data_IF_904513613725
#
_entry.id   IF_904513613725
#
_cell.length_a   1.000
_cell.length_b   1.000
_cell.length_c   1.000
_cell.angle_alpha   90.00
_cell.angle_beta   90.00
_cell.angle_gamma   90.00
#
_symmetry.space_group_name_H-M   'P 1'
#
loop_
_entity.id
_entity.type
_entity.pdbx_description
1 polymer ?
#
# COMPACT_ATOMS: atom_id res chain seq x y z
N UNK A 1 12.96 -9.76 31.37
CA UNK A 1 14.34 -9.75 31.57
C UNK A 1 15.44 -9.74 30.50
N UNK A 2 16.27 -8.91 30.62
CA UNK A 2 17.68 -8.98 29.81
C UNK A 2 18.04 -11.02 29.65
N UNK A 3 18.01 -11.69 27.97
CA UNK A 3 18.02 -12.75 28.20
C UNK A 3 19.62 -13.15 28.51
N UNK A 4 19.88 -14.17 29.42
CA UNK A 4 21.20 -14.52 30.08
C UNK A 4 22.56 -14.80 29.42
N UNK A 5 22.24 -15.28 27.87
CA UNK A 5 23.48 -15.00 27.28
C UNK A 5 23.59 -13.55 26.57
N UNK A 6 23.05 -12.43 26.94
CA UNK A 6 23.27 -11.18 26.29
C UNK A 6 23.77 -9.94 27.60
N UNK A 7 23.98 -8.99 27.13
CA UNK A 7 23.96 -7.96 27.82
C UNK A 7 23.30 -6.71 27.32
N UNK A 8 22.48 -6.40 28.38
CA UNK A 8 21.56 -5.57 27.75
C UNK A 8 21.94 -3.84 28.26
N UNK A 9 21.15 -3.20 27.74
CA UNK A 9 21.06 -1.60 28.28
C UNK A 9 19.73 -1.07 27.81
N UNK A 10 19.63 0.26 28.18
CA UNK A 10 18.41 0.70 27.69
C UNK A 10 17.95 0.83 26.03
N UNK A 11 19.21 1.13 25.85
CA UNK A 11 19.20 1.07 23.92
C UNK A 11 19.89 0.16 22.95
N UNK A 12 20.52 -0.84 24.22
CA UNK A 12 21.39 -1.65 23.36
C UNK A 12 21.18 -2.94 24.11
N UNK A 13 21.40 -4.16 22.71
CA UNK A 13 21.36 -5.55 23.33
C UNK A 13 22.15 -6.21 22.44
N UNK A 14 23.43 -6.83 22.84
CA UNK A 14 24.87 -7.35 22.85
C UNK A 14 24.45 -8.26 23.14
N UNK A 15 25.16 -9.84 22.17
CA UNK A 15 25.25 -11.12 22.63
C UNK A 15 26.16 -11.59 21.66
N UNK A 16 27.52 -11.43 22.31
CA UNK A 16 28.79 -11.89 21.78
C UNK A 16 29.28 -13.07 22.78
N UNK A 17 28.75 -13.46 23.71
CA UNK A 17 29.75 -15.04 24.37
C UNK A 17 29.29 -16.11 23.50
N UNK A 18 30.44 -16.71 23.04
CA UNK A 18 30.36 -17.71 21.81
C UNK A 18 28.90 -18.88 22.33
N UNK A 19 28.53 -19.32 21.55
CA UNK A 19 27.87 -20.76 21.55
C UNK A 19 26.91 -20.62 22.58
N UNK A 20 25.66 -19.60 22.70
CA UNK A 20 24.92 -19.74 24.31
C UNK A 20 23.18 -19.85 23.26
N UNK A 21 23.28 -19.54 22.53
CA UNK A 21 21.81 -19.79 21.44
C UNK A 21 21.63 -20.11 20.21
N UNK A 22 20.69 -20.86 19.92
CA UNK A 22 20.39 -21.54 18.79
C UNK A 22 18.96 -20.63 17.72
N UNK A 23 18.18 -19.76 18.86
CA UNK A 23 17.53 -19.07 18.75
C UNK A 23 17.53 -17.45 18.75
N UNK A 24 16.74 -16.49 18.17
CA UNK A 24 16.80 -15.08 18.38
C UNK A 24 15.99 -14.67 20.45
N UNK A 25 17.24 -14.35 20.71
CA UNK A 25 17.30 -14.19 22.01
C UNK A 25 16.15 -13.36 22.22
N UNK A 26 14.70 -13.59 22.07
CA UNK A 26 13.97 -12.33 22.74
C UNK A 26 13.71 -11.85 24.00
N UNK A 27 13.96 -10.55 23.96
CA UNK A 27 13.85 -9.99 25.20
C UNK A 27 12.63 -10.09 25.92
N UNK A 28 12.31 -10.59 26.92
CA UNK A 28 11.36 -10.77 27.27
C UNK A 28 10.39 -10.19 28.56
N UNK A 29 10.85 -8.98 28.64
CA UNK A 29 10.64 -7.46 29.33
C UNK A 29 9.71 -6.72 28.53
N UNK A 30 8.76 -5.89 28.43
CA UNK A 30 8.43 -4.68 28.26
C UNK A 30 9.12 -3.42 28.23
N UNK A 31 10.08 -3.14 29.08
CA UNK A 31 10.71 -1.68 29.14
C UNK A 31 11.81 -1.73 28.37
N UNK A 32 12.76 -2.74 28.09
CA UNK A 32 13.54 -2.71 26.99
C UNK A 32 12.95 -2.99 25.56
N UNK A 33 11.94 -3.25 25.49
CA UNK A 33 11.88 -3.72 23.75
C UNK A 33 10.97 -2.38 22.94
N UNK A 34 10.80 -1.55 23.33
CA UNK A 34 10.38 -0.34 22.80
C UNK A 34 11.39 0.31 22.75
N UNK A 35 13.22 0.41 23.14
CA UNK A 35 13.71 1.72 23.01
C UNK A 35 15.20 1.31 22.77
N UNK A 36 14.92 -0.02 22.02
CA UNK A 36 16.25 -0.52 21.41
C UNK A 36 16.99 0.01 20.05
N UNK A 37 18.09 0.85 20.23
CA UNK A 37 18.17 1.53 18.75
C UNK A 37 19.66 0.27 18.20
N UNK A 38 20.16 -0.22 18.74
CA UNK A 38 21.59 -1.38 18.13
C UNK A 38 21.28 -2.87 19.26
N UNK A 39 21.24 -3.33 18.23
CA UNK A 39 21.07 -5.04 18.50
C UNK A 39 22.51 -5.93 17.76
N UNK A 40 23.13 -5.96 18.36
CA UNK A 40 24.57 -7.05 18.39
C UNK A 40 24.54 -8.39 18.51
N UNK A 41 24.50 -9.56 17.91
CA UNK A 41 24.65 -10.64 18.25
C UNK A 41 25.81 -11.32 16.96
N UNK A 42 26.72 -11.60 18.11
CA UNK A 42 27.89 -12.39 17.54
C UNK A 42 27.93 -13.41 17.64
N UNK A 43 29.05 -14.72 16.72
CA UNK A 43 29.64 -15.82 17.37
C UNK A 43 28.69 -16.80 17.96
N UNK A 44 27.47 -16.67 17.56
CA UNK A 44 26.04 -17.86 17.38
C UNK A 44 26.22 -18.86 16.21
N UNK A 45 27.04 -20.26 16.39
CA UNK A 45 27.11 -20.65 15.26
C UNK A 45 26.05 -21.90 14.77
N UNK A 46 25.11 -21.86 16.13
CA UNK A 46 23.52 -22.18 16.09
C UNK A 46 22.57 -21.64 15.42
N UNK A 47 22.75 -20.24 15.73
CA UNK A 47 21.74 -19.42 15.05
C UNK A 47 21.50 -19.28 13.32
N UNK A 48 20.34 -20.41 12.62
CA UNK A 48 20.52 -20.54 11.25
C UNK A 48 19.39 -19.63 10.55
N UNK A 49 18.35 -18.87 11.53
CA UNK A 49 17.39 -18.00 10.69
C UNK A 49 16.91 -16.96 11.87
N UNK A 50 16.33 -15.89 11.11
CA UNK A 50 15.84 -14.79 11.49
C UNK A 50 14.18 -14.65 10.56
N UNK A 51 13.49 -14.64 11.82
CA UNK A 51 12.32 -13.94 11.27
C UNK A 51 11.43 -12.88 11.81
N UNK A 52 10.43 -12.46 10.91
CA UNK A 52 9.15 -11.28 11.68
C UNK A 52 9.22 -11.40 12.87
N UNK A 53 8.88 -12.34 13.41
CA UNK A 53 8.49 -12.50 15.13
C UNK A 53 9.86 -12.12 16.24
N UNK A 54 10.96 -12.33 15.18
CA UNK A 54 12.50 -11.92 16.26
C UNK A 54 12.20 -10.27 15.92
N UNK A 55 12.02 -9.68 15.43
CA UNK A 55 12.17 -8.20 15.38
C UNK A 55 11.08 -7.09 15.31
N UNK A 56 9.97 -7.78 15.50
CA UNK A 56 8.23 -7.58 15.43
C UNK A 56 8.34 -6.05 16.28
N UNK A 57 8.82 -6.57 17.68
CA UNK A 57 9.08 -5.27 18.89
C UNK A 57 9.68 -4.26 18.68
N UNK A 58 10.86 -4.68 17.59
CA UNK A 58 11.80 -3.44 17.88
C UNK A 58 11.55 -2.16 16.83
N UNK A 59 10.48 -1.43 16.99
CA UNK A 59 9.93 -0.50 15.91
C UNK A 59 11.10 0.79 15.47
N UNK A 60 11.97 1.14 16.43
CA UNK A 60 12.70 2.13 16.99
C UNK A 60 14.14 1.62 16.16
N UNK A 61 14.68 0.82 16.00
CA UNK A 61 15.76 -0.31 15.63
C UNK A 61 16.41 0.76 14.77
N UNK A 62 17.39 0.95 14.69
CA UNK A 62 18.59 1.59 13.73
C UNK A 62 19.42 1.23 12.99
N UNK A 63 20.33 0.09 14.35
CA UNK A 63 21.11 -0.71 14.27
C UNK A 63 21.46 -2.33 14.38
N UNK A 64 21.54 -3.38 13.12
CA UNK A 64 21.38 -4.66 13.29
C UNK A 64 22.84 -5.47 12.88
N UNK A 65 23.83 -5.96 13.73
CA UNK A 65 24.58 -6.55 13.72
C UNK A 65 24.10 -8.08 14.34
N UNK A 66 24.72 -9.01 12.99
CA UNK A 66 24.19 -11.00 13.19
C UNK A 66 25.63 -10.92 12.38
N UNK A 67 26.80 -11.32 13.17
CA UNK A 67 28.06 -11.84 12.78
C UNK A 67 28.74 -13.12 13.05
N UNK A 68 29.62 -13.64 11.87
CA UNK A 68 30.10 -14.87 12.52
C UNK A 68 29.34 -15.97 13.34
N UNK A 69 28.03 -16.29 12.48
CA UNK A 69 26.70 -17.68 12.91
C UNK A 69 26.85 -17.96 11.74
N UNK A 70 25.39 -19.20 12.37
CA UNK A 70 25.37 -19.77 11.51
C UNK A 70 24.28 -19.23 10.30
N UNK A 71 23.78 -18.45 10.16
CA UNK A 71 22.59 -17.70 9.33
C UNK A 71 22.38 -18.09 7.90
N UNK A 72 21.68 -18.77 7.90
CA UNK A 72 21.75 -19.83 6.46
C UNK A 72 20.37 -18.68 5.53
N UNK A 73 19.46 -18.00 5.97
CA UNK A 73 17.57 -18.05 5.53
C UNK A 73 17.56 -16.68 6.49
N UNK A 74 17.10 -15.79 6.16
CA UNK A 74 16.43 -14.54 6.38
C UNK A 74 14.79 -14.59 5.92
N UNK A 75 13.98 -14.55 6.42
CA UNK A 75 12.28 -14.20 6.38
C UNK A 75 12.46 -12.62 5.39
N UNK A 76 11.11 -12.78 4.18
CA UNK A 76 11.16 -11.25 3.39
C UNK A 76 10.53 -10.66 4.33
N UNK A 77 9.69 -11.14 5.23
CA UNK A 77 9.10 -9.53 6.53
C UNK A 77 9.86 -10.05 7.41
N UNK A 78 11.17 -10.12 7.58
CA UNK A 78 11.58 -9.97 9.17
C UNK A 78 11.60 -8.98 9.77
N UNK A 79 12.00 -7.66 8.72
CA UNK A 79 12.06 -6.33 8.85
C UNK A 79 11.08 -5.36 8.73
N UNK A 80 10.02 -6.18 8.18
CA UNK A 80 8.93 -5.28 7.76
C UNK A 80 8.24 -4.20 9.22
N UNK A 81 8.21 -3.92 10.48
CA UNK A 81 7.74 -3.39 11.55
C UNK A 81 9.33 -2.36 11.58
N UNK A 82 10.75 -2.58 11.28
CA UNK A 82 11.87 -1.79 11.32
C UNK A 82 12.23 -1.25 10.54
N UNK A 83 11.29 -0.06 10.33
CA UNK A 83 11.08 1.08 9.56
C UNK A 83 12.78 2.18 9.51
N UNK A 84 13.30 2.00 10.47
CA UNK A 84 13.76 2.85 11.18
C UNK A 84 15.49 2.61 10.51
N UNK A 85 15.65 1.17 10.92
CA UNK A 85 16.68 0.54 10.27
C UNK A 85 17.79 1.15 9.15
N UNK A 86 18.88 1.43 9.75
CA UNK A 86 19.70 2.44 8.84
C UNK A 86 21.25 1.39 8.37
N UNK A 87 21.60 0.48 9.29
CA UNK A 87 23.18 -0.02 9.40
C UNK A 87 22.20 -1.49 9.85
N UNK A 88 22.92 -2.79 8.80
CA UNK A 88 22.37 -3.95 9.19
C UNK A 88 24.13 -4.72 8.48
N UNK A 89 24.81 -5.29 9.18
CA UNK A 89 25.79 -6.17 9.13
C UNK A 89 25.77 -7.24 9.64
N UNK A 90 25.35 -8.53 8.26
CA UNK A 90 25.35 -9.67 8.00
C UNK A 90 26.69 -10.38 7.65
N UNK A 91 28.01 -9.79 8.03
CA UNK A 91 29.41 -10.48 7.60
C UNK A 91 29.51 -11.40 8.14
N UNK A 92 30.16 -12.69 7.63
CA UNK A 92 31.08 -14.12 7.66
C UNK A 92 29.87 -14.54 8.43
N UNK A 93 28.57 -14.87 7.63
CA UNK A 93 27.49 -16.08 7.71
C UNK A 93 27.42 -17.01 6.64
N UNK A 94 26.41 -17.81 6.33
CA UNK A 94 26.45 -18.70 5.97
C UNK A 94 25.39 -18.34 4.68
N UNK A 95 25.42 -17.48 4.34
CA UNK A 95 23.90 -16.77 3.25
C UNK A 95 24.38 -17.41 2.01
N UNK A 96 23.44 -18.07 1.33
CA UNK A 96 24.07 -18.74 0.11
C UNK A 96 22.96 -17.82 -1.08
N UNK A 97 21.71 -17.22 -0.86
CA UNK A 97 20.98 -15.90 -1.03
C UNK A 97 20.41 -15.14 -0.54
N UNK A 98 20.01 -14.06 -1.19
CA UNK A 98 19.19 -12.80 0.16
C UNK A 98 18.28 -12.55 -0.74
N UNK A 99 16.92 -12.35 -0.56
CA UNK A 99 15.90 -11.73 -1.68
C UNK A 99 16.21 -9.93 -0.99
N UNK A 100 15.50 -9.11 -1.93
CA UNK A 100 15.41 -7.87 -2.03
C UNK A 100 14.14 -7.45 -1.24
N UNK A 101 13.29 -8.27 -1.05
CA UNK A 101 12.39 -8.22 -0.30
C UNK A 101 12.14 -8.23 1.27
N UNK A 102 13.42 -8.38 2.09
CA UNK A 102 13.83 -8.54 3.20
C UNK A 102 14.28 -7.20 3.86
N UNK A 103 14.82 -6.30 2.73
CA UNK A 103 15.04 -4.78 2.80
C UNK A 103 14.10 -4.28 2.65
N UNK A 104 12.65 -4.14 1.77
CA UNK A 104 11.61 -3.58 1.44
C UNK A 104 11.44 -2.54 2.08
N UNK A 105 11.28 -1.38 1.98
CA UNK A 105 10.85 -0.24 2.51
C UNK A 105 11.48 0.39 3.27
N UNK A 106 12.84 -0.46 3.45
CA UNK A 106 13.98 0.00 4.60
C UNK A 106 14.81 1.03 3.91
N UNK A 107 15.45 2.58 3.99
CA UNK A 107 16.26 3.25 3.53
C UNK A 107 17.62 3.33 4.44
N UNK A 108 18.50 2.05 3.62
CA UNK A 108 19.68 1.69 4.47
C UNK A 108 21.01 2.55 4.35
N UNK A 109 21.70 3.08 4.80
CA UNK A 109 22.63 3.59 4.48
C UNK A 109 23.92 2.87 4.97
N UNK A 110 23.67 1.55 5.09
CA UNK A 110 25.04 0.32 5.17
C UNK A 110 23.96 -0.94 4.88
N UNK A 111 24.74 -1.53 4.18
CA UNK A 111 24.92 -3.39 4.69
C UNK A 111 26.46 -3.81 4.08
N UNK A 112 26.52 -4.67 5.05
CA UNK A 112 27.34 -5.39 4.29
C UNK A 112 27.19 -7.12 4.63
N UNK A 113 27.92 -7.63 3.54
CA UNK A 113 27.10 -9.31 3.32
C UNK A 113 28.75 -10.04 3.06
N UNK A 114 29.82 -9.48 3.14
CA UNK A 114 31.15 -9.63 3.18
C UNK A 114 30.93 -11.35 3.94
N UNK A 115 32.09 -11.98 3.57
CA UNK A 115 32.45 -13.12 3.84
C UNK A 115 31.09 -14.31 3.68
N UNK A 116 29.86 -14.18 3.13
CA UNK A 116 29.06 -15.07 2.78
C UNK A 116 29.09 -15.69 1.43
N UNK A 117 29.34 -16.63 1.74
CA UNK A 117 29.13 -17.49 0.66
C UNK A 117 27.99 -17.55 -0.52
N UNK A 118 27.71 -16.85 -1.23
CA UNK A 118 26.47 -15.72 -2.06
C UNK A 118 26.83 -16.58 -3.34
N UNK A 119 25.55 -17.60 -4.14
CA UNK A 119 25.99 -17.94 -5.21
C UNK A 119 25.27 -17.11 -6.45
N UNK A 120 26.33 -16.78 -7.47
CA UNK A 120 26.06 -15.82 -8.44
C UNK A 120 24.79 -16.29 -9.38
N UNK A 121 23.76 -15.68 -9.00
CA UNK A 121 22.76 -16.07 -10.06
C UNK A 121 21.21 -14.85 -9.72
N UNK A 122 20.29 -15.11 -10.48
CA UNK A 122 19.52 -14.03 -10.60
C UNK A 122 19.12 -13.60 -9.18
N UNK A 123 18.57 -14.50 -8.72
CA UNK A 123 18.11 -14.15 -7.06
C UNK A 123 19.49 -13.27 -6.51
N UNK A 124 20.45 -12.52 -6.74
CA UNK A 124 21.23 -11.81 -5.72
C UNK A 124 21.90 -10.72 -6.86
N UNK A 125 21.18 -10.81 -8.33
CA UNK A 125 21.65 -9.26 -9.00
C UNK A 125 20.89 -8.52 -8.66
N UNK A 126 19.91 -8.13 -7.88
CA UNK A 126 18.99 -6.99 -7.42
C UNK A 126 20.37 -6.68 -6.58
N UNK A 127 21.06 -7.08 -5.72
CA UNK A 127 22.13 -6.46 -4.71
C UNK A 127 23.35 -5.41 -5.77
N UNK A 128 23.38 -6.02 -7.06
CA UNK A 128 24.14 -5.26 -7.88
C UNK A 128 23.64 -4.05 -8.23
N UNK A 129 22.22 -4.43 -8.91
CA UNK A 129 21.60 -2.68 -8.90
C UNK A 129 21.49 -1.96 -8.04
N UNK A 130 21.12 -2.26 -6.81
CA UNK A 130 21.74 -1.45 -6.09
C UNK A 130 22.57 -0.71 -5.67
N UNK A 131 24.20 -1.28 -5.33
CA UNK A 131 25.08 -1.22 -5.50
C UNK A 131 25.44 0.03 -6.56
N UNK A 132 24.59 0.13 -8.18
CA UNK A 132 24.79 1.03 -8.79
C UNK A 132 24.53 2.15 -8.72
N UNK A 133 23.21 1.85 -8.03
CA UNK A 133 22.04 2.94 -7.23
C UNK A 133 22.59 3.48 -6.11
N UNK A 134 22.99 3.16 -5.31
CA UNK A 134 23.84 3.93 -4.15
C UNK A 134 24.86 3.90 -4.01
N UNK A 135 26.19 3.97 -4.53
CA UNK A 135 27.43 4.20 -4.47
C UNK A 135 28.03 4.12 -2.62
N UNK A 136 28.23 3.60 -1.96
CA UNK A 136 29.10 3.55 -0.67
C UNK A 136 28.68 2.63 -0.12
N UNK A 137 26.83 2.26 0.30
CA UNK A 137 25.99 1.81 0.94
C UNK A 137 26.25 0.20 1.33
N UNK A 138 26.84 -0.68 0.15
CA UNK A 138 27.51 -1.66 0.68
C UNK A 138 28.77 -2.00 1.64
N UNK A 139 28.86 -2.08 2.62
CA UNK A 139 29.94 -2.27 3.30
C UNK A 139 30.90 -3.63 3.10
N UNK A 140 32.00 -3.69 2.88
CA UNK A 140 32.94 -4.47 2.25
C UNK A 140 32.43 -5.45 0.95
N UNK A 141 33.38 -5.83 0.35
CA UNK A 141 33.20 -6.05 -0.93
C UNK A 141 32.61 -7.37 -1.11
N UNK A 142 31.42 -7.59 -1.51
CA UNK A 142 30.99 -8.87 -1.55
C UNK A 142 31.45 -9.52 -2.39
N UNK A 143 31.61 -11.13 -2.44
CA UNK A 143 31.70 -11.81 -3.48
C UNK A 143 31.21 -12.94 -3.38
N UNK A 144 30.97 -13.58 -4.72
CA UNK A 144 29.68 -14.48 -4.97
C UNK A 144 30.19 -15.69 -5.89
N UNK A 145 30.20 -16.99 -5.62
CA UNK A 145 30.62 -18.45 -6.41
C UNK A 145 29.70 -18.63 -7.16
N UNK A 146 30.18 -18.57 -8.67
CA UNK A 146 29.92 -19.26 -10.03
C UNK A 146 29.50 -20.96 -9.47
N UNK A 147 28.28 -21.14 -10.01
CA UNK A 147 27.85 -22.81 -9.83
C UNK A 147 28.33 -23.44 -10.80
N UNK A 148 28.88 -22.98 -11.83
CA UNK A 148 29.58 -23.77 -12.86
C UNK A 148 30.86 -24.23 -12.47
N UNK A 149 31.85 -23.21 -12.22
CA UNK A 149 33.29 -23.57 -11.96
C UNK A 149 33.89 -23.50 -10.52
N UNK A 150 32.75 -23.19 -9.70
CA UNK A 150 33.28 -22.93 -8.28
C UNK A 150 34.22 -22.22 -7.94
N UNK A 151 34.20 -21.24 -8.78
CA UNK A 151 35.18 -19.65 -8.57
C UNK A 151 34.33 -18.64 -7.92
N UNK A 152 35.03 -18.10 -6.77
CA UNK A 152 34.33 -16.79 -6.33
C UNK A 152 35.48 -15.45 -6.81
N UNK A 153 34.10 -14.84 -7.35
CA UNK A 153 35.18 -13.47 -8.23
C UNK A 153 33.74 -12.12 -7.33
N UNK A 154 34.40 -10.96 -7.48
CA UNK A 154 33.57 -10.05 -6.78
C UNK A 154 32.69 -9.80 -7.14
N UNK A 155 31.21 -9.74 -6.29
CA UNK A 155 29.91 -9.32 -6.62
C UNK A 155 29.95 -7.92 -7.64
N UNK A 156 30.61 -6.89 -8.05
CA UNK A 156 30.65 -6.26 -9.01
C UNK A 156 31.17 -5.78 -10.17
N UNK A 157 31.85 -7.20 -9.95
CA UNK A 157 32.53 -8.01 -11.39
C UNK A 157 31.41 -9.29 -12.17
N UNK A 158 30.32 -9.85 -11.71
CA UNK A 158 29.10 -10.10 -12.12
C UNK A 158 28.10 -9.67 -12.95
N UNK A 159 27.57 -10.06 -14.45
CA UNK A 159 26.35 -9.95 -14.54
C UNK A 159 25.47 -11.12 -14.91
N UNK A 160 24.58 -10.72 -14.63
CA UNK A 160 23.38 -11.52 -14.64
C UNK A 160 22.67 -11.34 -16.11
N UNK A 161 22.92 -11.67 -17.52
CA UNK A 161 22.27 -11.76 -18.57
C UNK A 161 21.04 -12.71 -18.82
N UNK A 162 20.33 -11.42 -19.17
CA UNK A 162 18.83 -12.30 -19.21
C UNK A 162 18.32 -12.55 -17.67
N UNK A 163 18.76 -11.21 -16.76
CA UNK A 163 17.84 -10.94 -15.44
C UNK A 163 17.61 -9.64 -15.67
N UNK A 164 16.61 -9.49 -15.71
CA UNK A 164 15.89 -7.87 -16.24
C UNK A 164 14.97 -7.72 -15.06
N UNK A 165 14.75 -6.81 -14.57
CA UNK A 165 13.89 -6.53 -13.51
C UNK A 165 12.11 -6.03 -14.24
N UNK A 166 11.56 -6.62 -13.71
CA UNK A 166 9.83 -6.38 -14.32
C UNK A 166 9.62 -5.10 -14.96
N UNK A 167 9.25 -5.12 -16.56
CA UNK A 167 8.43 -4.17 -16.74
C UNK A 167 7.05 -4.41 -16.94
N UNK A 168 6.13 -3.47 -16.16
CA UNK A 168 4.48 -3.70 -16.42
C UNK A 168 3.98 -2.50 -17.51
N UNK A 169 3.08 -3.55 -18.36
CA UNK A 169 2.35 -3.35 -19.03
C UNK A 169 0.85 -3.27 -18.32
N UNK A 170 0.03 -2.48 -19.15
CA UNK A 170 -1.77 -2.51 -19.10
C UNK A 170 -2.51 -2.01 -20.32
N UNK A 171 -3.26 -3.20 -21.09
CA UNK A 171 -3.82 -2.83 -22.01
C UNK A 171 -4.55 -1.36 -22.21
N UNK A 172 -4.75 -1.03 -20.96
CA UNK A 172 -5.63 0.45 -20.80
C UNK A 172 -5.02 1.05 -19.82
N UNK A 173 -5.16 2.48 -19.74
CA UNK A 173 -4.51 3.43 -19.28
C UNK A 173 -5.68 4.54 -18.34
N UNK A 174 -6.79 4.46 -18.63
CA UNK A 174 -7.90 4.91 -17.85
C UNK A 174 -9.16 3.90 -18.76
N UNK A 175 -10.03 3.72 -17.79
CA UNK A 175 -10.98 2.94 -17.44
C UNK A 175 -12.16 3.57 -17.53
N UNK A 176 -13.15 4.08 -18.69
CA UNK A 176 -14.73 4.34 -18.35
C UNK A 176 -15.70 3.64 -18.54
N UNK A 177 -16.37 3.81 -17.97
CA UNK A 177 -17.59 2.45 -18.26
C UNK A 177 -18.40 3.15 -18.01
N UNK A 178 -20.05 2.69 -18.08
CA UNK A 178 -21.44 3.27 -17.64
C UNK A 178 -21.70 2.68 -16.74
N UNK A 179 -22.24 2.74 -15.57
CA UNK A 179 -22.62 1.82 -14.49
C UNK A 179 -23.52 0.61 -15.18
N UNK A 180 -23.29 -0.48 -15.07
CA UNK A 180 -23.46 -1.76 -15.18
C UNK A 180 -23.14 -2.67 -16.15
N UNK A 181 -22.22 -1.53 -16.65
CA UNK A 181 -21.08 -2.75 -17.68
C UNK A 181 -20.12 -3.14 -17.68
N UNK A 182 -19.78 -3.75 -18.43
CA UNK A 182 -18.18 -4.92 -18.22
C UNK A 182 -16.94 -4.71 -18.71
N UNK A 183 -16.31 -4.83 -18.65
CA UNK A 183 -14.74 -4.93 -18.68
C UNK A 183 -13.62 -6.01 -18.54
N UNK A 184 -13.05 -5.85 -19.45
CA UNK A 184 -11.77 -6.85 -19.00
C UNK A 184 -10.49 -6.11 -19.41
N UNK A 185 -9.78 -5.79 -18.29
CA UNK A 185 -8.27 -5.36 -18.44
C UNK A 185 -7.38 -6.19 -17.99
N UNK A 186 -6.14 -6.44 -19.43
CA UNK A 186 -5.30 -7.32 -18.93
C UNK A 186 -4.01 -6.53 -18.86
N UNK A 187 -3.01 -7.08 -18.04
CA UNK A 187 -2.02 -6.46 -17.43
C UNK A 187 -0.59 -7.20 -17.89
N UNK A 188 0.05 -7.28 -18.41
CA UNK A 188 1.49 -8.22 -18.76
C UNK A 188 2.26 -7.47 -18.16
N UNK A 189 4.00 -8.03 -18.23
CA UNK A 189 5.16 -8.04 -17.71
C UNK A 189 6.46 -8.52 -18.41
N UNK A 190 6.78 -7.98 -18.33
CA UNK A 190 8.13 -8.35 -19.23
C UNK A 190 9.57 -8.72 -18.68
N UNK A 191 10.74 -9.33 -18.35
CA UNK A 191 11.83 -9.38 -17.80
C UNK A 191 11.44 -10.70 -17.64
N UNK A 192 12.33 -11.86 -16.33
CA UNK A 192 12.53 -12.58 -15.67
C UNK A 192 11.16 -13.34 -15.27
N UNK A 193 10.19 -13.71 -16.11
CA UNK A 193 9.54 -14.82 -15.71
C UNK A 193 8.61 -13.85 -14.09
N UNK A 194 7.89 -13.07 -14.53
CA UNK A 194 7.09 -12.58 -12.93
C UNK A 194 6.06 -12.80 -12.13
N UNK A 195 6.06 -12.66 -11.05
CA UNK A 195 4.65 -13.19 -10.66
C UNK A 195 3.63 -11.84 -10.54
N UNK A 196 2.55 -11.96 -11.54
CA UNK A 196 2.17 -11.14 -11.72
C UNK A 196 0.60 -11.06 -10.60
N UNK A 197 0.25 -9.54 -10.18
CA UNK A 197 -1.08 -9.60 -9.57
C UNK A 197 -2.11 -8.20 -9.47
N UNK A 198 -3.00 -8.60 -9.34
CA UNK A 198 -3.83 -7.15 -9.37
C UNK A 198 -3.97 -7.10 -8.18
N UNK A 199 -4.29 -5.42 -7.40
CA UNK A 199 -4.11 -5.06 -6.24
C UNK A 199 -5.72 -4.27 -5.99
N UNK A 200 -6.54 -4.03 -5.58
CA UNK A 200 -7.22 -2.83 -5.28
C UNK A 200 -7.87 -3.14 -4.05
N UNK A 201 -8.43 -1.55 -4.02
CA UNK A 201 -8.64 -1.22 -2.09
C UNK A 201 -10.51 -1.64 -2.09
N UNK A 202 -10.75 -2.99 -1.87
CA UNK A 202 -12.86 -2.64 -1.72
C UNK A 202 -13.81 -1.91 -2.73
N UNK A 203 -13.28 -2.99 -4.39
CA UNK A 203 -14.02 -3.27 -5.38
C UNK A 203 -15.01 -4.41 -5.48
N UNK A 204 -16.89 -2.95 -4.95
CA UNK A 204 -17.68 -3.99 -5.27
C UNK A 204 -17.62 -4.70 -6.38
N UNK A 205 -17.39 -4.46 -7.87
CA UNK A 205 -18.15 -5.29 -9.06
C UNK A 205 -16.52 -6.26 -9.19
N UNK A 206 -15.86 -6.30 -8.50
CA UNK A 206 -14.66 -7.19 -8.77
C UNK A 206 -14.53 -8.57 -7.71
N UNK A 207 -14.78 -9.48 -7.77
CA UNK A 207 -14.56 -10.71 -7.18
C UNK A 207 -13.05 -10.88 -6.27
N UNK A 208 -12.76 -11.38 -4.83
CA UNK A 208 -11.86 -11.67 -4.44
C UNK A 208 -10.73 -12.40 -4.81
N UNK A 209 -11.46 -13.97 -5.44
CA UNK A 209 -11.05 -14.77 -6.21
C UNK A 209 -9.73 -14.20 -7.17
N UNK A 210 -10.43 -12.94 -7.66
CA UNK A 210 -9.42 -12.58 -8.90
C UNK A 210 -7.97 -11.43 -8.25
N UNK A 211 -7.80 -11.81 -7.05
CA UNK A 211 -6.55 -11.17 -6.20
C UNK A 211 -5.44 -12.30 -6.25
N UNK A 212 -5.53 -13.55 -7.00
CA UNK A 212 -4.81 -14.56 -7.36
C UNK A 212 -3.84 -14.36 -7.87
N UNK A 213 -2.46 -14.84 -7.65
CA UNK A 213 -0.75 -14.02 -8.24
C UNK A 213 -1.04 -14.93 -9.15
N UNK A 214 -0.66 -15.25 -10.63
CA UNK A 214 -0.39 -15.85 -11.53
C UNK A 214 1.21 -15.83 -11.94
N UNK A 215 1.75 -17.09 -11.93
CA UNK A 215 3.37 -16.94 -12.78
C UNK A 215 2.88 -17.21 -14.11
N UNK A 216 3.82 -15.89 -15.21
CA UNK A 216 3.72 -16.33 -16.37
C UNK A 216 3.75 -14.09 -17.07
N UNK A 217 3.56 -14.03 -18.16
CA UNK A 217 3.95 -12.74 -18.75
C UNK A 217 2.34 -11.78 -18.49
N UNK A 218 1.31 -12.67 -18.16
CA UNK A 218 -0.01 -11.39 -18.78
C UNK A 218 -1.42 -12.32 -17.54
N UNK A 219 -1.79 -11.13 -16.93
CA UNK A 219 -2.84 -11.62 -16.36
C UNK A 219 -4.23 -10.68 -16.50
N UNK A 220 -5.50 -11.40 -16.42
CA UNK A 220 -6.71 -10.40 -17.04
C UNK A 220 -7.42 -10.16 -15.85
N UNK A 221 -7.71 -8.80 -15.76
CA UNK A 221 -9.06 -9.12 -14.45
C UNK A 221 -10.24 -8.71 -15.37
N UNK A 222 -11.18 -9.15 -14.93
CA UNK A 222 -12.91 -9.14 -15.36
C UNK A 222 -13.38 -8.37 -14.06
N UNK A 223 -14.32 -7.27 -14.89
CA UNK A 223 -14.74 -5.77 -14.10
C UNK A 223 -16.33 -6.23 -14.57
N UNK A 224 -17.21 -6.65 -13.89
CA UNK A 224 -18.15 -7.16 -14.03
C UNK A 224 -19.63 -6.20 -13.44
N UNK A 225 -20.44 -5.95 -14.06
CA UNK A 225 -21.90 -5.20 -13.58
C UNK A 225 -20.84 -3.90 -12.80
N UNK A 226 -20.42 -3.10 -13.07
CA UNK A 226 -19.47 -1.87 -12.61
C UNK A 226 -20.73 -0.75 -11.95
N UNK A 227 -20.30 -0.77 -10.35
CA UNK A 227 -21.06 0.09 -9.55
C UNK A 227 -20.66 1.41 -9.74
N UNK A 228 -21.45 2.63 -9.55
CA UNK A 228 -21.02 3.97 -9.51
C UNK A 228 -20.18 4.33 -7.76
N UNK A 229 -20.17 2.83 -6.43
CA UNK A 229 -19.31 3.09 -5.93
C UNK A 229 -18.12 2.83 -6.37
N UNK A 230 -17.12 1.98 -7.42
CA UNK A 230 -16.00 2.13 -7.67
C UNK A 230 -15.94 3.41 -8.41
N UNK A 231 -16.28 4.43 -8.66
CA UNK A 231 -15.95 5.30 -9.24
C UNK A 231 -14.57 5.88 -8.57
N UNK A 232 -13.73 6.58 -8.83
CA UNK A 232 -12.01 7.03 -8.80
C UNK A 232 -11.77 6.25 -7.66
N UNK A 233 -12.06 5.14 -8.21
CA UNK A 233 -11.01 3.83 -7.49
C UNK A 233 -10.06 2.95 -8.38
N UNK A 234 -9.17 3.03 -7.69
CA UNK A 234 -7.52 2.44 -8.37
C UNK A 234 -7.63 0.86 -8.28
N UNK A 235 -7.23 0.88 -9.71
CA UNK A 235 -6.35 -1.11 -9.95
C UNK A 235 -5.06 -0.94 -9.99
N UNK A 236 -4.05 -1.47 -9.30
CA UNK A 236 -3.11 -1.41 -9.07
C UNK A 236 -2.47 -3.09 -9.85
N UNK A 237 -1.82 -3.27 -11.36
CA UNK A 237 -1.40 -4.12 -11.40
C UNK A 237 0.70 -4.26 -10.84
N UNK A 238 0.79 -5.40 -10.45
CA UNK A 238 1.82 -5.45 -9.22
C UNK A 238 2.65 -6.86 -10.30
N UNK A 239 4.07 -6.87 -10.74
CA UNK A 239 4.85 -7.56 -11.12
C UNK A 239 5.75 -7.83 -10.33
N UNK A 240 6.67 -9.25 -9.78
CA UNK A 240 7.24 -9.07 -9.22
C UNK A 240 8.67 -10.42 -9.51
N UNK A 241 9.60 -10.12 -9.31
CA UNK A 241 11.05 -11.41 -10.03
C UNK A 241 12.27 -11.03 -9.16
N UNK A 242 12.65 -11.71 -9.21
CA UNK A 242 13.68 -12.38 -8.02
C UNK A 242 14.87 -10.58 -7.82
N UNK A 243 14.66 -10.06 -9.35
CA UNK A 243 15.40 -8.53 -9.33
C UNK A 243 14.83 -7.56 -8.89
N UNK A 244 13.17 -7.58 -8.56
CA UNK A 244 12.88 -6.19 -8.36
C UNK A 244 11.50 -6.42 -8.47
N UNK A 245 10.61 -5.10 -8.20
CA UNK A 245 8.92 -5.11 -8.25
C UNK A 245 8.50 -3.87 -8.93
N UNK A 246 7.53 -3.95 -10.33
CA UNK A 246 6.54 -2.73 -10.87
C UNK A 246 5.74 -2.90 -10.99
N UNK A 247 5.16 -1.92 -10.74
CA UNK A 247 3.76 -1.21 -10.50
C UNK A 247 2.90 -0.34 -11.32
N UNK A 248 1.72 -0.62 -11.66
CA UNK A 248 1.01 0.50 -12.54
C UNK A 248 -0.03 0.44 -11.72
N UNK A 249 -0.62 1.87 -11.91
CA UNK A 249 -2.33 2.20 -11.07
C UNK A 249 -3.05 2.69 -12.44
N UNK A 250 -3.95 2.02 -12.63
CA UNK A 250 -5.44 2.57 -13.79
C UNK A 250 -6.56 3.12 -12.64
N UNK A 251 -6.94 3.92 -12.96
CA UNK A 251 -8.14 4.79 -12.37
C UNK A 251 -9.37 4.31 -13.29
N UNK A 252 -10.37 4.01 -12.36
CA UNK A 252 -11.87 3.91 -12.95
C UNK A 252 -12.72 5.08 -13.02
N UNK A 253 -13.57 5.35 -13.77
CA UNK A 253 -14.18 6.24 -13.93
C UNK A 253 -15.78 6.18 -14.27
N UNK A 254 -16.76 5.76 -13.77
CA UNK A 254 -17.89 5.32 -13.84
C UNK A 254 -18.82 6.34 -13.64
N UNK A 255 -19.65 6.64 -15.39
CA UNK A 255 -20.52 7.66 -15.58
C UNK A 255 -21.91 6.78 -15.09
N UNK A 256 -22.68 7.28 -14.77
CA UNK A 256 -24.18 7.39 -14.08
C UNK A 256 -25.37 8.57 -13.49
N UNK A 257 -26.21 8.17 -13.63
CA UNK A 257 -26.92 8.87 -13.62
C UNK A 257 -26.64 9.82 -12.34
N UNK A 258 -27.59 10.96 -11.65
CA UNK A 258 -27.23 11.32 -10.28
C UNK A 258 -28.10 10.51 -9.22
N UNK A 259 -28.12 10.18 -7.91
CA UNK A 259 -28.30 9.53 -6.80
C UNK A 259 -28.32 10.18 -5.68
N UNK A 260 -29.86 10.76 -5.23
CA UNK A 260 -29.81 11.81 -3.94
C UNK A 260 -29.42 10.46 -2.88
N UNK A 261 -28.40 10.56 -2.14
CA UNK A 261 -28.02 9.11 -0.91
C UNK A 261 -28.67 9.74 -0.01
N UNK A 262 -29.24 10.97 0.86
CA UNK A 262 -29.93 11.33 1.51
C UNK A 262 -30.44 13.17 1.40
N UNK A 263 -32.17 12.99 1.91
CA UNK A 263 -32.37 14.80 1.64
C UNK A 263 -33.23 14.39 2.63
N UNK A 264 -32.88 14.94 4.49
CA UNK A 264 -33.45 14.63 5.48
C UNK A 264 -34.38 16.19 6.04
N UNK A 265 -35.10 15.99 6.30
CA UNK A 265 -36.23 16.87 7.29
C UNK A 265 -35.05 18.32 7.64
N UNK A 266 -36.23 19.68 7.97
CA UNK A 266 -35.66 20.68 7.76
C UNK A 266 -34.82 20.68 9.55
N UNK A 267 -33.54 20.63 9.56
CA UNK A 267 -33.38 21.06 11.18
C UNK A 267 -32.61 22.24 11.61
N UNK A 268 -33.14 22.74 13.12
CA UNK A 268 -32.78 24.34 13.14
C UNK A 268 -31.29 24.02 14.02
N UNK A 269 -30.31 25.00 13.51
CA UNK A 269 -29.39 25.57 13.58
C UNK A 269 -29.20 26.38 14.14
N UNK A 270 -28.48 27.55 13.32
CA UNK A 270 -28.39 29.22 13.55
C UNK A 270 -29.80 29.63 12.91
N UNK A 271 -29.70 28.71 11.53
CA UNK A 271 -30.38 28.98 10.57
C UNK A 271 -31.19 27.53 10.42
N UNK A 272 -32.67 27.32 9.61
CA UNK A 272 -32.82 25.99 9.23
C UNK A 272 -32.32 25.77 7.92
N UNK A 273 -32.17 24.14 8.25
CA UNK A 273 -31.23 24.02 7.15
C UNK A 273 -31.99 22.57 6.90
N UNK A 274 -32.44 22.37 6.06
CA UNK A 274 -32.63 20.95 4.58
C UNK A 274 -31.34 20.34 4.31
N UNK A 275 -30.78 19.39 4.93
CA UNK A 275 -29.14 19.21 4.69
C UNK A 275 -29.46 17.87 3.27
N UNK A 276 -29.18 17.37 2.57
CA UNK A 276 -29.01 16.58 1.81
C UNK A 276 -27.51 16.30 0.94
N UNK A 277 -27.53 14.71 -0.08
CA UNK A 277 -26.57 14.71 -0.38
C UNK A 277 -26.64 14.11 -1.47
N UNK A 278 -26.15 14.42 -2.55
CA UNK A 278 -25.98 13.47 -4.00
C UNK A 278 -24.73 13.20 -4.44
N UNK A 279 -24.89 11.95 -5.00
CA UNK A 279 -23.39 11.98 -6.21
C UNK A 279 -23.65 11.96 -6.96
N UNK A 280 -23.01 11.72 -8.36
CA UNK A 280 -23.35 11.99 -9.61
C UNK A 280 -21.69 11.96 -10.47
N UNK A 281 -21.94 11.32 -11.63
CA UNK A 281 -20.87 11.61 -12.60
C UNK A 281 -20.99 11.50 -14.02
N UNK A 282 -21.39 12.66 -14.70
CA UNK A 282 -20.68 13.54 -14.41
C UNK A 282 -21.34 14.55 -13.15
N UNK A 283 -20.51 15.52 -12.42
CA UNK A 283 -21.54 16.09 -11.58
C UNK A 283 -22.71 16.73 -11.83
N UNK A 284 -23.69 16.82 -10.75
CA UNK A 284 -24.40 16.99 -11.37
C UNK A 284 -24.83 18.88 -10.83
N UNK A 285 -26.02 19.41 -11.56
CA UNK A 285 -26.73 20.77 -11.63
C UNK A 285 -27.60 20.51 -10.57
N UNK A 286 -28.03 20.68 -9.32
CA UNK A 286 -29.21 20.89 -8.61
C UNK A 286 -29.86 22.68 -8.68
N UNK A 287 -31.35 21.80 -8.58
CA UNK A 287 -32.28 23.02 -8.44
C UNK A 287 -32.99 22.27 -7.21
N UNK A 288 -34.04 23.25 -7.09
CA UNK A 288 -35.27 22.65 -5.42
C UNK A 288 -36.45 23.27 -6.51
N UNK A 289 -37.44 22.64 -5.55
CA UNK A 289 -38.77 22.92 -6.26
C UNK A 289 -39.39 23.04 -4.59
N UNK A 290 -40.42 24.49 -4.78
CA UNK A 290 -41.42 24.34 -3.43
C UNK A 290 -42.64 24.06 -3.98
N UNK A 291 -43.69 22.93 -2.94
CA UNK A 291 -45.18 22.81 -3.16
C UNK A 291 -44.93 22.55 -5.14
N UNK A 292 -44.00 21.95 -5.83
CA UNK A 292 -43.77 21.94 -7.21
C UNK A 292 -43.79 22.95 -8.21
N UNK A 293 -43.29 24.56 -7.48
CA UNK A 293 -43.01 25.05 -8.51
C UNK A 293 -41.68 25.57 -7.89
N UNK A 294 -40.75 26.07 -9.13
CA UNK A 294 -38.81 26.57 -8.98
C UNK A 294 -38.81 27.55 -7.66
N UNK A 295 -38.13 27.04 -6.75
CA UNK A 295 -37.73 27.89 -5.61
C UNK A 295 -36.10 28.45 -6.23
N UNK A 296 -36.59 29.42 -6.29
CA UNK A 296 -35.09 30.76 -6.57
C UNK A 296 -34.64 31.33 -5.04
N UNK A 297 -33.53 31.33 -5.39
CA UNK A 297 -32.49 31.37 -4.24
C UNK A 297 -32.97 33.44 -4.19
N UNK A 298 -32.56 33.55 -2.75
CA UNK A 298 -33.16 34.85 -2.07
C UNK A 298 -32.53 35.11 -1.05
N UNK A 299 -32.48 36.61 -0.24
CA UNK A 299 -31.58 36.54 0.87
C UNK A 299 -32.50 35.65 1.74
N UNK A 300 -33.17 34.83 2.08
CA UNK A 300 -33.79 34.30 3.33
C UNK A 300 -33.85 33.02 2.24
N UNK A 301 -33.14 32.08 1.03
CA UNK A 301 -33.21 31.03 1.35
C UNK A 301 -31.97 31.36 -0.05
N UNK A 302 -31.09 30.27 0.43
CA UNK A 302 -29.74 30.11 -0.20
C UNK A 302 -29.41 28.31 0.01
N UNK A 303 -28.77 28.00 -1.43
CA UNK A 303 -28.18 26.80 -1.51
C UNK A 303 -27.03 26.94 -1.10
N UNK A 304 -26.34 26.10 0.11
CA UNK A 304 -25.07 26.24 0.46
C UNK A 304 -24.70 24.55 -0.01
N UNK A 305 -23.42 24.30 -1.24
CA UNK A 305 -23.32 23.39 -1.40
C UNK A 305 -22.01 23.35 -1.24
N UNK A 306 -20.91 22.25 -0.61
CA UNK A 306 -19.42 21.65 -0.80
C UNK A 306 -19.43 20.79 -1.44
N UNK A 307 -18.57 20.30 -2.31
CA UNK A 307 -17.96 19.06 -3.15
C UNK A 307 -17.25 18.11 -2.09
N UNK A 308 -17.75 17.23 -2.20
CA UNK A 308 -17.33 15.49 -1.46
C UNK A 308 -16.57 15.05 -2.55
N UNK A 309 -15.28 14.30 -2.30
CA UNK A 309 -14.69 14.03 -3.53
C UNK A 309 -14.89 14.27 -4.93
N UNK A 310 -14.79 13.50 -5.48
CA UNK A 310 -15.04 13.93 -7.30
C UNK A 310 -16.04 14.28 -7.78
N UNK A 311 -17.01 13.19 -6.97
CA UNK A 311 -18.51 13.18 -7.95
C UNK A 311 -19.97 13.49 -6.98
N UNK A 312 -19.35 13.33 -5.69
CA UNK A 312 -20.04 14.33 -4.22
C UNK A 312 -20.82 15.72 -4.27
N UNK A 313 -21.54 15.98 -3.85
CA UNK A 313 -22.32 17.74 -3.85
C UNK A 313 -23.13 16.84 -1.96
N UNK A 314 -22.46 17.54 -1.18
CA UNK A 314 -23.58 17.59 0.05
C UNK A 314 -23.67 19.17 0.65
N UNK A 315 -24.71 19.46 1.21
CA UNK A 315 -24.73 20.62 1.54
C UNK A 315 -25.96 21.01 2.42
N UNK A 316 -26.97 22.05 2.30
CA UNK A 316 -27.92 22.66 2.73
C UNK A 316 -28.82 23.43 1.89
N UNK A 317 -29.77 23.24 1.78
CA UNK A 317 -31.20 24.34 1.86
C UNK A 317 -31.13 25.53 2.80
N UNK A 318 -30.35 26.85 3.12
CA UNK A 318 -30.97 27.13 4.20
C UNK A 318 -31.90 28.48 4.09
N UNK A 319 -32.20 28.19 5.37
CA UNK A 319 -33.99 28.98 4.98
C UNK A 319 -33.62 29.62 6.56
N UNK A 320 -33.43 31.18 6.37
CA UNK A 320 -33.55 31.83 7.17
C UNK A 320 -34.97 32.60 7.45
N UNK A 321 -34.89 32.85 9.07
CA UNK A 321 -36.32 33.41 9.26
C UNK A 321 -37.23 32.40 8.73
N UNK A 322 -37.29 31.72 8.44
CA UNK A 322 -38.04 30.31 8.28
C UNK A 322 -39.50 30.26 9.35
N UNK A 323 -40.65 30.35 8.90
CA UNK A 323 -42.22 30.12 9.87
C UNK A 323 -43.10 29.38 9.24
N UNK A 324 -44.15 29.03 9.90
CA UNK A 324 -45.28 27.85 9.90
C UNK A 324 -45.82 28.41 8.06
N UNK A 325 -45.72 29.55 7.53
CA UNK A 325 -45.99 29.70 5.88
C UNK A 325 -45.46 29.37 5.05
N UNK A 326 -43.89 28.67 5.17
CA UNK A 326 -42.87 28.28 4.67
C UNK A 326 -43.52 26.38 4.84
N UNK A 327 -44.03 26.18 5.73
CA UNK A 327 -44.59 24.52 5.43
C UNK A 327 -44.69 24.18 4.26
N UNK A 328 -44.22 23.18 3.84
CA UNK A 328 -44.58 22.05 2.85
C UNK A 328 -43.55 21.13 2.41
N UNK A 329 -43.88 20.85 1.21
CA UNK A 329 -42.99 19.75 0.25
C UNK A 329 -41.71 20.21 -0.95
N UNK A 330 -40.76 20.50 -0.20
CA UNK A 330 -39.46 20.46 -0.97
C UNK A 330 -38.90 19.54 -1.45
N UNK A 331 -38.53 19.81 -2.91
CA UNK A 331 -38.09 18.73 -3.86
C UNK A 331 -36.86 19.31 -4.08
N UNK A 332 -35.63 18.22 -3.89
CA UNK A 332 -34.97 18.39 -4.77
C UNK A 332 -34.55 17.59 -6.00
N UNK A 333 -33.89 18.56 -6.71
CA UNK A 333 -34.19 18.06 -8.20
C UNK A 333 -32.30 18.00 -8.44
N UNK A 334 -31.48 16.91 -9.03
CA UNK A 334 -30.44 16.94 -9.02
C UNK A 334 -30.54 16.14 -11.07
N UNK A 335 -29.64 16.93 -11.91
CA UNK A 335 -29.28 16.31 -13.34
C UNK A 335 -27.87 16.75 -13.41
N UNK A 336 -27.51 15.67 -14.74
CA UNK A 336 -26.30 15.44 -15.12
C UNK A 336 -27.07 15.08 -16.95
N UNK A 337 -25.82 14.88 -17.66
CA UNK A 337 -26.16 14.66 -18.86
C UNK A 337 -26.52 13.52 -18.83
N UNK A 338 -26.72 12.28 -18.23
CA UNK A 338 -26.95 11.14 -18.09
C UNK A 338 -28.72 10.99 -17.93
N UNK A 339 -29.24 11.82 -17.22
CA UNK A 339 -30.35 11.71 -16.70
C UNK A 339 -30.48 13.22 -15.36
N UNK A 340 -31.81 13.11 -15.01
CA UNK A 340 -32.39 13.61 -13.82
C UNK A 340 -32.86 12.70 -12.54
N UNK A 341 -32.74 12.99 -11.27
CA UNK A 341 -33.36 12.34 -10.38
C UNK A 341 -34.00 13.57 -9.54
N UNK A 342 -35.32 13.15 -8.72
CA UNK A 342 -35.92 14.00 -7.63
C UNK A 342 -36.54 13.38 -6.56
N UNK A 343 -36.34 14.12 -5.61
CA UNK A 343 -36.64 13.64 -3.95
C UNK A 343 -37.31 14.42 -3.60
N UNK A 344 -38.20 14.14 -2.43
CA UNK A 344 -39.04 14.95 -2.08
C UNK A 344 -39.33 15.00 -0.23
N UNK A 345 -39.18 15.90 0.31
CA UNK A 345 -39.38 15.99 2.38
C UNK A 345 -40.27 16.54 1.82
N UNK A 346 -41.03 16.50 3.19
CA UNK A 346 -41.60 17.45 3.96
C UNK A 346 -41.27 18.30 5.04
N UNK A 347 -40.97 19.37 4.77
CA UNK A 347 -40.81 20.41 6.10
C UNK A 347 -41.30 21.09 6.76
N UNK A 348 -41.36 20.69 8.13
CA UNK A 348 -42.09 21.68 9.08
C UNK A 348 -41.32 22.74 10.27
N UNK A 349 -41.43 24.01 9.71
CA UNK A 349 -40.80 25.14 10.14
C UNK A 349 -41.90 25.81 11.79
N UNK A 350 -41.56 25.61 13.17
CA UNK A 350 -42.02 26.43 13.95
C UNK A 350 -43.19 24.94 14.80
#
# INVERSE_FOLDING_TARGET
SCPEACACTLSRLACSRKDRFSAFPSATTVSYRANLLEIIIKNQPRLTSVNQSDFEQYTVLQNLTITNTGLMSISQDAFRNNNRLKYINLANNKLTRISWKVFQGLQLNQLNLSGNPLVCSCGIWWLQLWLKRNPGTLGGQPSCRLAETDRVIPLSSWAAPGCDAPEVHVSKSNILLFEGEDDMVTCSATGNIPLLRWEFANLSSVSEPQKESKLGSAVSLRIFNISYEDNNKNITCAAENAVGMANVSVQITVQYIPKIIYLNKAEKYHVWCIPFMVRGNPLPTLSWLYKGVDLNESRFVSLIVHPLGQDGLEGCLDMDLATHHNNGNYTLVASNSLGTVSRTVYCHFM
#
